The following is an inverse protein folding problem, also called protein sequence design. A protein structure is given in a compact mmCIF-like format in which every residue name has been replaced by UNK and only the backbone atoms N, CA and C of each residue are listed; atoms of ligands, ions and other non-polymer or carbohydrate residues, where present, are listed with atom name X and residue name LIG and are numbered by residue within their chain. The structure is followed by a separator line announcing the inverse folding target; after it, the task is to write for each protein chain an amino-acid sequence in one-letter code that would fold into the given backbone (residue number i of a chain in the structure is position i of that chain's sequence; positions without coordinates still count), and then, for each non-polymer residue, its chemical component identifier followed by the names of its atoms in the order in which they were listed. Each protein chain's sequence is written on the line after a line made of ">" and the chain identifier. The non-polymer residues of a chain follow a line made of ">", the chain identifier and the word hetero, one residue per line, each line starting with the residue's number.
data_IF_317858908379
#
_entry.id   IF_317858908379
#
_cell.length_a   1.000
_cell.length_b   1.000
_cell.length_c   1.000
_cell.angle_alpha   90.00
_cell.angle_beta   90.00
_cell.angle_gamma   90.00
#
_symmetry.space_group_name_H-M   'P 1'
#
loop_
_entity.id
_entity.type
_entity.pdbx_description
1 polymer ?
#
# COMPACT_ATOMS: atom_id res chain seq x y z
N UNK A 1 -12.85 -10.13 -31.79
CA UNK A 1 -11.45 -8.87 -32.69
C UNK A 1 -10.08 -9.02 -32.20
N UNK A 2 -9.38 -9.69 -33.30
CA UNK A 2 -8.57 -10.84 -33.31
C UNK A 2 -7.00 -9.30 -33.10
N UNK A 3 -6.78 -8.41 -32.90
CA UNK A 3 -5.92 -7.67 -33.37
C UNK A 3 -5.01 -7.92 -31.70
N UNK A 4 -3.61 -8.17 -32.60
CA UNK A 4 -2.62 -8.45 -31.41
C UNK A 4 -1.63 -7.29 -30.89
N UNK A 5 -2.38 -5.93 -31.12
CA UNK A 5 -1.48 -4.63 -30.59
C UNK A 5 -2.30 -4.09 -29.30
N UNK A 6 -3.08 -5.05 -28.50
CA UNK A 6 -3.20 -4.92 -27.41
C UNK A 6 -2.60 -6.04 -26.37
N UNK A 7 -1.65 -5.70 -25.61
CA UNK A 7 -1.56 -6.77 -24.61
C UNK A 7 -2.25 -7.93 -23.99
N UNK A 8 -3.73 -7.61 -23.90
CA UNK A 8 -4.58 -8.17 -23.43
C UNK A 8 -4.84 -9.10 -24.51
N UNK A 9 -4.98 -8.86 -25.71
CA UNK A 9 -5.38 -9.85 -26.69
C UNK A 9 -4.30 -10.93 -26.89
N UNK A 10 -2.82 -10.67 -26.80
CA UNK A 10 -1.37 -10.77 -27.00
C UNK A 10 -1.52 -12.23 -26.31
N UNK A 11 -2.05 -11.91 -24.63
CA UNK A 11 -2.05 -12.36 -22.98
C UNK A 11 -3.27 -13.62 -23.34
N UNK A 12 -3.90 -13.38 -23.90
CA UNK A 12 -5.63 -14.36 -24.40
C UNK A 12 -5.41 -15.70 -25.21
N UNK A 13 -4.66 -14.78 -26.51
CA UNK A 13 -4.77 -15.78 -27.60
C UNK A 13 -3.41 -16.29 -27.99
N UNK A 14 -1.75 -16.09 -27.62
CA UNK A 14 -0.75 -16.52 -27.89
C UNK A 14 -0.51 -16.97 -26.36
N UNK A 15 -0.11 -16.45 -25.61
CA UNK A 15 0.29 -16.59 -24.22
C UNK A 15 -0.67 -17.77 -23.42
N UNK A 16 -1.66 -17.60 -23.27
CA UNK A 16 -2.50 -19.00 -22.59
C UNK A 16 -2.78 -20.13 -23.28
N UNK A 17 -3.13 -19.98 -24.80
CA UNK A 17 -2.77 -21.15 -24.82
C UNK A 17 -1.50 -21.75 -25.24
N UNK A 18 -0.47 -21.37 -25.42
CA UNK A 18 1.47 -22.00 -25.23
C UNK A 18 1.45 -22.58 -23.65
N UNK A 19 0.69 -21.91 -22.48
CA UNK A 19 1.06 -22.12 -21.48
C UNK A 19 0.20 -23.62 -21.04
N UNK A 20 -1.12 -23.87 -22.08
CA UNK A 20 -2.01 -25.00 -21.67
C UNK A 20 -1.19 -26.30 -22.51
N UNK A 21 -0.39 -25.84 -23.38
CA UNK A 21 -0.26 -26.76 -24.37
C UNK A 21 0.90 -27.43 -23.72
N UNK A 22 1.99 -26.53 -23.33
CA UNK A 22 3.33 -26.81 -23.67
C UNK A 22 3.53 -27.07 -21.92
N UNK A 23 2.74 -26.90 -20.48
CA UNK A 23 3.01 -26.74 -19.43
C UNK A 23 2.30 -27.31 -18.08
N UNK A 24 0.91 -27.08 -18.65
CA UNK A 24 0.26 -27.57 -17.24
C UNK A 24 -1.57 -26.77 -18.28
N UNK A 25 -2.28 -28.09 -18.67
CA UNK A 25 -3.61 -28.22 -19.31
C UNK A 25 -4.52 -27.09 -18.72
N UNK A 26 -4.66 -27.47 -17.48
CA UNK A 26 -5.14 -26.31 -16.13
C UNK A 26 -4.73 -25.18 -15.82
N UNK A 27 -3.74 -24.28 -16.36
CA UNK A 27 -2.96 -23.58 -16.02
C UNK A 27 -3.98 -21.77 -15.76
N UNK A 28 -5.21 -22.05 -16.81
CA UNK A 28 -5.96 -20.95 -16.51
C UNK A 28 -6.94 -21.45 -15.22
N UNK A 29 -7.52 -21.88 -14.44
CA UNK A 29 -7.94 -22.60 -13.44
C UNK A 29 -6.70 -22.33 -12.32
N UNK A 30 -5.43 -22.73 -12.11
CA UNK A 30 -4.78 -22.63 -11.44
C UNK A 30 -4.08 -21.01 -11.11
N UNK A 31 -4.16 -20.22 -11.96
CA UNK A 31 -4.09 -18.65 -12.43
C UNK A 31 -5.07 -18.22 -11.69
N UNK A 32 -6.59 -18.57 -12.06
CA UNK A 32 -7.99 -17.83 -11.17
C UNK A 32 -7.97 -18.37 -10.13
N UNK A 33 -7.41 -19.69 -9.63
CA UNK A 33 -7.63 -20.04 -8.00
C UNK A 33 -6.64 -18.88 -7.25
N UNK A 34 -5.17 -19.06 -7.42
CA UNK A 34 -4.21 -18.29 -7.30
C UNK A 34 -4.84 -16.14 -7.25
N UNK A 35 -5.49 -15.79 -8.49
CA UNK A 35 -6.07 -14.76 -8.27
C UNK A 35 -7.11 -14.61 -6.91
N UNK A 36 -8.41 -15.53 -6.84
CA UNK A 36 -8.88 -15.74 -5.88
C UNK A 36 -8.39 -15.30 -4.36
N UNK A 37 -7.24 -16.40 -4.38
CA UNK A 37 -6.55 -16.26 -3.04
C UNK A 37 -6.08 -15.00 -2.85
N UNK A 38 -5.45 -14.30 -3.86
CA UNK A 38 -4.80 -12.99 -3.87
C UNK A 38 -5.83 -12.07 -3.21
N UNK A 39 -6.93 -12.14 -3.55
CA UNK A 39 -8.14 -11.30 -3.41
C UNK A 39 -8.49 -11.38 -1.78
N UNK A 40 -8.68 -12.76 -1.32
CA UNK A 40 -9.02 -12.75 0.22
C UNK A 40 -7.70 -12.41 1.00
N UNK A 41 -6.49 -12.32 0.34
CA UNK A 41 -5.52 -12.05 1.18
C UNK A 41 -5.30 -10.41 1.43
N UNK A 42 -5.54 -10.38 0.26
CA UNK A 42 -5.43 -8.25 0.33
C UNK A 42 -6.80 -8.23 1.16
N UNK A 43 -8.33 -8.54 0.89
CA UNK A 43 -8.73 -8.14 1.64
C UNK A 43 -8.93 -8.33 3.30
N UNK A 44 -7.77 -9.22 3.62
CA UNK A 44 -7.41 -9.75 5.40
C UNK A 44 -6.79 -8.10 5.29
N UNK A 45 -5.79 -7.84 4.68
CA UNK A 45 -4.46 -6.71 5.01
C UNK A 45 -5.16 -5.50 5.16
N UNK A 46 -6.39 -4.97 4.03
CA UNK A 46 -6.82 -3.97 4.56
C UNK A 46 -7.75 -3.83 5.06
N UNK A 47 -8.59 -5.00 5.79
CA UNK A 47 -9.12 -5.28 6.89
C UNK A 47 -8.57 -4.72 7.97
N UNK A 48 -7.12 -5.38 8.07
CA UNK A 48 -6.44 -5.08 9.52
C UNK A 48 -5.54 -3.48 9.22
N UNK A 49 -5.44 -3.33 8.12
CA UNK A 49 -4.84 -1.89 7.76
C UNK A 49 -6.25 -0.87 8.10
N UNK A 50 -7.46 -0.89 7.90
CA UNK A 50 -8.65 -0.12 8.58
C UNK A 50 -8.49 0.30 9.60
N UNK A 51 -8.86 -1.37 10.41
CA UNK A 51 -8.43 -0.94 12.19
C UNK A 51 -7.94 0.36 12.45
N UNK A 52 -6.47 -0.19 12.20
CA UNK A 52 -5.60 0.71 12.69
C UNK A 52 -5.64 2.13 12.37
N UNK A 53 -6.12 2.04 11.35
CA UNK A 53 -6.23 3.60 10.65
C UNK A 53 -7.26 4.50 11.69
N UNK A 54 -8.79 3.87 11.52
CA UNK A 54 -9.62 3.80 12.50
C UNK A 54 -9.36 4.22 14.20
N UNK A 55 -8.35 3.03 14.56
CA UNK A 55 -7.93 3.31 16.05
C UNK A 55 -7.04 4.24 16.53
N UNK A 56 -5.84 4.08 15.36
CA UNK A 56 -4.92 5.01 15.75
C UNK A 56 -4.73 6.60 15.00
N UNK A 57 -5.53 6.52 13.88
CA UNK A 57 -5.14 7.43 12.95
C UNK A 57 -5.83 8.85 13.09
N UNK A 58 -5.29 10.29 13.18
CA UNK A 58 -6.25 11.33 13.44
C UNK A 58 -5.84 11.98 12.39
N UNK A 59 -6.66 12.59 11.56
CA UNK A 59 -6.54 13.35 10.31
C UNK A 59 -6.94 14.76 11.20
N UNK A 60 -6.21 16.01 10.71
CA UNK A 60 -6.95 17.31 11.20
C UNK A 60 -6.44 18.17 9.49
N UNK A 61 -7.71 19.58 8.87
CA UNK A 61 -7.79 20.14 8.42
C UNK A 61 -7.11 21.56 9.38
N UNK A 62 -6.24 22.29 8.39
CA UNK A 62 -5.83 23.54 9.12
C UNK A 62 -5.90 24.25 7.72
N UNK A 63 -6.96 24.89 7.19
CA UNK A 63 -7.21 25.73 5.67
C UNK A 63 -6.52 24.61 4.63
N UNK A 64 -5.62 24.72 3.37
CA UNK A 64 -4.76 23.86 2.45
C UNK A 64 -3.94 22.92 3.12
N UNK A 65 -3.97 22.87 4.33
CA UNK A 65 -2.91 21.82 4.75
C UNK A 65 -3.50 20.79 5.69
N UNK A 66 -3.13 19.42 5.74
CA UNK A 66 -3.51 18.13 6.17
C UNK A 66 -2.17 17.96 7.12
N UNK A 67 -3.24 17.33 8.26
CA UNK A 67 -2.06 17.03 9.54
C UNK A 67 -2.05 15.84 9.68
N UNK A 68 -1.79 14.81 9.84
CA UNK A 68 -2.24 13.05 10.54
C UNK A 68 -0.80 13.23 11.10
N UNK A 69 -1.75 12.92 12.59
CA UNK A 69 -0.99 12.39 13.99
C UNK A 69 -1.37 10.50 13.96
N UNK A 70 -0.36 9.91 14.14
CA UNK A 70 -0.36 8.52 14.55
C UNK A 70 0.26 7.85 15.72
N UNK A 71 -0.98 7.43 16.79
CA UNK A 71 -0.34 7.07 18.04
C UNK A 71 0.36 5.45 17.66
N UNK A 72 1.86 5.97 17.68
CA UNK A 72 2.71 4.14 17.35
C UNK A 72 3.09 3.66 18.30
N UNK A 73 2.61 3.55 19.42
CA UNK A 73 3.01 2.88 20.76
C UNK A 73 2.13 1.55 20.36
N UNK A 74 0.85 1.65 20.00
CA UNK A 74 -0.05 0.39 20.51
C UNK A 74 -0.22 -0.53 19.00
N UNK A 75 1.02 0.25 18.09
CA UNK A 75 0.64 -0.51 16.82
C UNK A 75 2.30 -1.02 16.11
N UNK A 76 2.91 -0.56 17.26
CA UNK A 76 4.37 -0.44 17.00
C UNK A 76 5.15 -1.96 16.12
N UNK A 77 4.57 -3.46 17.20
CA UNK A 77 4.52 -4.42 16.78
C UNK A 77 3.72 -4.93 15.48
N UNK A 78 2.87 -4.55 15.19
CA UNK A 78 1.98 -4.04 13.69
C UNK A 78 3.09 -5.26 12.30
N UNK A 79 2.60 -5.84 11.68
CA UNK A 79 3.65 -6.54 10.15
C UNK A 79 3.53 -5.11 9.58
N UNK A 80 4.62 -5.11 9.07
CA UNK A 80 5.28 -4.45 7.88
C UNK A 80 4.41 -4.33 7.04
N UNK A 81 3.75 -5.28 6.36
CA UNK A 81 2.97 -5.08 5.30
C UNK A 81 1.53 -4.61 5.79
N UNK A 82 1.08 -4.55 7.15
CA UNK A 82 0.13 -4.04 7.53
C UNK A 82 -0.16 -2.82 7.36
N UNK A 83 1.40 -1.92 7.80
CA UNK A 83 1.40 -0.74 8.09
C UNK A 83 1.27 0.05 7.03
N UNK A 84 2.47 -1.07 5.57
CA UNK A 84 2.02 -0.31 4.35
C UNK A 84 0.72 0.06 3.77
N UNK A 85 -0.03 -1.10 3.68
CA UNK A 85 -1.51 -1.49 3.59
C UNK A 85 -2.36 -0.11 3.85
N UNK A 86 -1.97 0.37 5.47
CA UNK A 86 -2.48 1.33 5.69
C UNK A 86 -2.65 2.99 5.15
N UNK A 87 -1.24 3.45 5.29
CA UNK A 87 -0.43 4.20 4.50
C UNK A 87 -1.10 4.78 3.47
N UNK A 88 -0.78 3.18 2.02
CA UNK A 88 -1.60 3.28 1.06
C UNK A 88 -3.08 3.76 1.18
N UNK A 89 -4.16 3.16 1.71
CA UNK A 89 -5.37 3.22 1.90
C UNK A 89 -5.25 5.17 2.90
N UNK A 90 -4.22 5.25 3.16
CA UNK A 90 -4.82 6.96 4.06
C UNK A 90 -4.04 7.84 2.94
N UNK A 91 -3.49 7.85 2.08
CA UNK A 91 -2.48 8.71 1.07
C UNK A 91 -4.19 8.51 -0.23
N UNK A 92 -4.67 7.62 -0.26
CA UNK A 92 -5.60 7.67 -1.06
C UNK A 92 -6.92 8.11 -0.71
N UNK A 93 -7.12 8.12 0.81
CA UNK A 93 -8.69 8.99 1.06
C UNK A 93 -8.46 10.47 0.90
N UNK A 94 -6.85 10.60 1.70
CA UNK A 94 -6.36 12.12 1.20
C UNK A 94 -6.54 12.79 -0.07
N UNK A 95 -6.18 12.31 -0.82
CA UNK A 95 -6.27 12.14 -2.29
C UNK A 95 -4.76 12.38 -2.38
N UNK A 96 -3.33 12.56 -1.81
CA UNK A 96 -2.57 12.97 -1.66
C UNK A 96 -1.20 11.95 -3.14
N UNK A 97 -0.57 12.41 -4.01
CA UNK A 97 0.17 11.96 -5.10
C UNK A 97 1.15 10.33 -4.57
N UNK A 98 0.23 9.25 -5.60
CA UNK A 98 0.81 8.49 -5.08
C UNK A 98 1.80 7.76 -6.64
N UNK A 99 2.11 8.54 -6.96
CA UNK A 99 2.44 8.21 -8.75
C UNK A 99 4.03 8.31 -8.56
N UNK A 100 4.46 9.07 -7.39
CA UNK A 100 6.46 9.04 -7.11
C UNK A 100 6.07 8.38 -5.92
N UNK A 101 5.19 7.79 -4.95
CA UNK A 101 5.75 6.82 -4.07
C UNK A 101 6.11 5.74 -4.49
N UNK A 102 7.33 5.32 -4.39
CA UNK A 102 8.36 4.02 -4.34
C UNK A 102 8.44 3.06 -3.05
N UNK A 103 7.82 1.75 -3.36
CA UNK A 103 8.24 0.83 -2.08
C UNK A 103 9.12 1.30 -0.97
N UNK A 104 10.10 2.07 -1.30
CA UNK A 104 11.28 2.37 -0.51
C UNK A 104 10.37 3.23 0.67
N UNK A 105 9.48 4.26 -0.16
CA UNK A 105 8.60 5.76 0.40
C UNK A 105 8.01 5.07 1.94
N UNK A 106 7.05 3.89 1.23
CA UNK A 106 6.25 3.00 2.60
C UNK A 106 6.84 2.69 3.14
N UNK A 107 7.96 1.73 2.80
CA UNK A 107 9.29 1.05 3.50
C UNK A 107 9.64 1.64 4.34
N UNK A 108 9.87 3.07 4.41
CA UNK A 108 10.47 4.25 5.39
C UNK A 108 9.53 4.39 6.46
N UNK A 109 8.36 5.06 5.93
CA UNK A 109 6.97 5.40 6.58
C UNK A 109 6.57 4.66 7.75
N UNK A 110 6.33 2.88 7.26
CA UNK A 110 6.00 2.03 7.98
C UNK A 110 7.53 1.78 9.17
N UNK A 111 8.36 2.18 8.80
CA UNK A 111 9.78 2.01 9.85
C UNK A 111 9.65 3.30 10.93
N UNK A 112 9.10 4.48 10.64
CA UNK A 112 8.81 5.12 11.33
C UNK A 112 7.97 4.62 12.72
N UNK A 113 7.16 4.27 12.36
CA UNK A 113 5.98 3.50 13.41
C UNK A 113 6.83 2.49 14.06
N UNK A 114 7.33 1.29 13.65
CA UNK A 114 7.83 0.11 14.24
C UNK A 114 9.07 0.41 14.82
N UNK A 115 10.05 1.51 14.62
CA UNK A 115 11.25 1.86 15.78
C UNK A 115 11.80 3.29 16.16
N UNK A 116 12.30 2.77 17.53
CA UNK A 116 12.65 4.13 18.26
C UNK A 116 14.23 4.40 18.57
N UNK A 117 15.12 4.79 17.20
CA UNK A 117 16.28 5.47 17.00
C UNK A 117 16.18 5.73 15.41
N UNK A 118 16.21 6.54 15.19
CA UNK A 118 16.63 7.93 14.76
C UNK A 118 16.84 7.08 13.01
N UNK A 119 16.26 7.98 11.64
CA UNK A 119 15.34 9.04 11.51
C UNK A 119 14.51 9.18 12.42
N UNK A 120 14.30 10.20 12.76
CA UNK A 120 12.92 11.02 13.36
C UNK A 120 12.25 11.64 12.40
N UNK A 121 12.43 11.10 11.13
CA UNK A 121 11.63 11.44 9.97
C UNK A 121 11.53 11.49 8.24
N UNK A 122 11.22 11.53 7.31
CA UNK A 122 11.62 11.47 6.01
C UNK A 122 10.30 12.42 5.16
N UNK A 123 11.17 13.27 4.66
CA UNK A 123 10.58 14.12 3.32
C UNK A 123 9.67 12.92 1.96
N UNK A 124 9.13 12.99 1.94
CA UNK A 124 7.78 12.37 1.02
C UNK A 124 7.83 12.89 -0.85
N UNK A 125 7.14 12.40 -1.66
CA UNK A 125 6.96 13.02 -3.04
C UNK A 125 5.75 14.25 -2.52
N UNK A 126 5.79 14.91 -3.12
CA UNK A 126 4.49 16.01 -3.34
C UNK A 126 4.90 17.11 -2.22
N UNK A 127 5.65 17.34 -1.83
CA UNK A 127 6.24 18.22 -0.24
C UNK A 127 5.41 17.89 0.74
N UNK A 128 5.57 16.17 1.07
CA UNK A 128 4.58 15.54 2.41
C UNK A 128 6.08 15.50 3.08
N UNK A 129 5.79 15.92 4.85
CA UNK A 129 6.93 15.55 5.47
C UNK A 129 6.06 14.92 6.41
N UNK A 130 6.66 13.64 7.19
CA UNK A 130 6.88 12.92 7.95
C UNK A 130 7.27 12.92 9.04
N UNK A 131 7.42 13.19 10.51
CA UNK A 131 8.24 13.46 11.30
C UNK A 131 7.76 12.71 12.79
N UNK A 132 8.73 12.10 13.35
CA UNK A 132 8.20 10.88 14.31
C UNK A 132 9.19 11.58 15.75
N UNK A 133 7.49 11.74 16.60
CA UNK A 133 8.66 12.68 17.96
C UNK A 133 7.70 12.00 19.31
N UNK A 134 8.35 11.32 19.90
CA UNK A 134 7.55 11.10 21.61
C UNK A 134 6.30 9.97 21.22
N UNK A 135 6.91 9.08 20.12
CA UNK A 135 5.86 8.13 20.34
C UNK A 135 4.08 8.39 19.26
N UNK A 136 4.70 9.12 18.77
CA UNK A 136 3.55 9.94 17.35
C UNK A 136 4.44 10.32 15.91
N UNK A 137 3.83 9.72 15.31
CA UNK A 137 4.06 10.22 13.94
C UNK A 137 3.47 11.36 13.65
N UNK A 138 3.59 12.37 12.94
CA UNK A 138 3.34 13.61 12.19
C UNK A 138 3.28 13.79 11.27
N UNK A 139 2.37 13.33 9.66
CA UNK A 139 2.25 13.69 8.38
C UNK A 139 1.62 14.97 8.20
N UNK A 140 2.43 15.84 7.65
CA UNK A 140 2.03 17.04 7.01
C UNK A 140 1.93 17.55 5.49
N UNK A 141 0.84 17.77 5.05
CA UNK A 141 1.35 17.94 3.07
C UNK A 141 1.49 19.72 3.26
N UNK A 142 2.62 19.68 2.91
CA UNK A 142 3.45 20.92 2.58
C UNK A 142 2.01 22.13 2.22
#
# INVERSE_FOLDING_TARGET
>A
NASENFTRNRIRNSLLPLLQEQFNPQVVAALRRLAVQSLEAEAGLSWAANRIRHEHVQVQHAGERTVVSIACAEIRDTPRSILVAMFIELWTELGWPRKEMTTFHWQSLAGLVSHSGHPSGCTLPGKIEAHWRRGVLTITSG
#
